data_IF_943157589764
#
_entry.id   IF_943157589764
#
_cell.length_a   1.000
_cell.length_b   1.000
_cell.length_c   1.000
_cell.angle_alpha   90.00
_cell.angle_beta   90.00
_cell.angle_gamma   90.00
#
_symmetry.space_group_name_H-M   'P 1'
#
loop_
_entity.id
_entity.type
_entity.pdbx_description
1 polymer ?
#
# COMPACT_ATOMS: atom_id res chain seq x y z
N UNK A 1 8.67 -23.60 -50.16
CA UNK A 1 8.07 -23.19 -48.74
C UNK A 1 8.61 -23.42 -47.79
N UNK A 2 8.69 -23.17 -46.93
CA UNK A 2 8.97 -22.69 -45.33
C UNK A 2 9.70 -21.92 -45.01
N UNK A 3 9.06 -19.94 -44.76
CA UNK A 3 9.78 -19.40 -43.75
C UNK A 3 8.44 -18.73 -42.28
N UNK A 4 7.64 -19.87 -41.99
CA UNK A 4 6.37 -18.97 -41.75
C UNK A 4 6.47 -19.18 -39.95
N UNK A 5 7.32 -20.54 -39.74
CA UNK A 5 7.26 -21.00 -38.18
C UNK A 5 7.80 -20.03 -36.78
N UNK A 6 8.50 -19.32 -37.26
CA UNK A 6 9.28 -18.69 -36.37
C UNK A 6 8.60 -17.21 -35.58
N UNK A 7 7.41 -16.58 -36.44
CA UNK A 7 7.01 -15.29 -36.07
C UNK A 7 6.23 -15.88 -34.68
N UNK A 8 5.63 -16.55 -34.61
CA UNK A 8 4.64 -16.70 -33.77
C UNK A 8 4.70 -16.66 -32.26
N UNK A 9 5.97 -16.48 -31.77
CA UNK A 9 6.46 -16.87 -29.96
C UNK A 9 6.94 -15.57 -29.34
N UNK A 10 6.82 -15.01 -30.20
CA UNK A 10 7.19 -12.92 -29.98
C UNK A 10 6.44 -12.16 -28.86
N UNK A 11 4.98 -12.80 -29.18
CA UNK A 11 3.39 -11.55 -28.84
C UNK A 11 3.42 -12.63 -27.38
N UNK A 12 3.59 -13.29 -26.43
CA UNK A 12 3.51 -13.70 -25.08
C UNK A 12 4.01 -12.91 -23.82
N UNK A 13 4.85 -11.86 -24.14
CA UNK A 13 5.95 -11.38 -23.25
C UNK A 13 5.00 -10.17 -22.27
N UNK A 14 4.28 -9.68 -22.93
CA UNK A 14 4.30 -8.55 -22.19
C UNK A 14 2.44 -8.13 -21.91
N UNK A 15 1.56 -9.43 -21.12
CA UNK A 15 0.62 -9.37 -20.60
C UNK A 15 1.26 -8.99 -18.92
N UNK A 16 2.00 -7.62 -18.80
CA UNK A 16 2.03 -7.49 -17.49
C UNK A 16 0.84 -6.24 -16.92
N UNK A 17 0.00 -6.96 -16.46
CA UNK A 17 -1.45 -6.06 -15.57
C UNK A 17 -0.60 -4.96 -14.64
N UNK A 18 -0.45 -4.24 -15.12
CA UNK A 18 -0.15 -3.02 -14.38
C UNK A 18 -1.83 -2.05 -13.65
N UNK A 19 -1.80 -3.11 -12.50
CA UNK A 19 -2.83 -2.89 -11.36
C UNK A 19 -1.63 -0.91 -11.12
N UNK A 20 -2.40 -0.30 -11.27
CA UNK A 20 -2.21 1.33 -11.30
C UNK A 20 -2.76 1.31 -9.61
N UNK A 21 -2.13 0.98 -8.63
CA UNK A 21 -2.06 1.41 -7.27
C UNK A 21 -2.76 2.30 -6.78
N UNK A 22 -3.05 3.04 -6.03
CA UNK A 22 -3.47 4.38 -6.44
C UNK A 22 -2.59 5.04 -4.98
N UNK A 23 -2.13 6.40 -5.12
CA UNK A 23 -1.62 7.22 -4.70
C UNK A 23 -2.08 7.80 -3.10
N UNK A 24 -1.70 7.11 -1.97
CA UNK A 24 -2.15 7.51 -0.37
C UNK A 24 -1.77 8.90 -0.98
N UNK A 25 -3.03 9.35 0.30
CA UNK A 25 -2.68 11.25 0.54
C UNK A 25 -2.05 11.23 1.92
N UNK A 26 -1.17 12.12 2.41
CA UNK A 26 -0.37 12.43 3.62
C UNK A 26 -1.59 12.34 4.41
N UNK A 27 -1.54 11.55 6.22
CA UNK A 27 -1.94 11.18 7.35
C UNK A 27 -2.38 12.58 8.35
N UNK A 28 -3.51 12.73 8.37
CA UNK A 28 -4.06 13.83 9.28
C UNK A 28 -4.00 13.61 10.17
N UNK A 29 -3.20 14.40 11.17
CA UNK A 29 -3.77 14.55 12.76
C UNK A 29 -2.96 13.09 13.48
N UNK A 30 -2.02 12.55 12.97
CA UNK A 30 -2.38 11.13 13.68
C UNK A 30 -0.65 10.61 14.22
N UNK A 31 -0.11 9.88 14.75
CA UNK A 31 1.21 10.16 15.20
C UNK A 31 2.34 10.71 14.57
N UNK A 32 3.28 10.88 14.92
CA UNK A 32 4.63 11.54 13.69
C UNK A 32 5.61 10.60 13.17
N UNK A 33 5.17 8.89 13.34
CA UNK A 33 5.55 7.67 12.94
C UNK A 33 4.92 7.49 11.67
N UNK A 34 3.67 7.95 11.80
CA UNK A 34 2.68 7.80 10.03
C UNK A 34 3.55 8.31 9.18
N UNK A 35 3.59 10.15 9.68
CA UNK A 35 3.91 11.10 9.05
C UNK A 35 5.39 10.79 8.18
N UNK A 36 6.32 10.57 8.84
CA UNK A 36 7.44 10.09 8.71
C UNK A 36 7.78 8.85 7.73
N UNK A 37 6.70 7.24 7.88
CA UNK A 37 6.91 6.61 7.23
C UNK A 37 6.28 7.42 6.14
N UNK A 38 5.28 8.00 6.00
CA UNK A 38 5.07 8.22 4.83
C UNK A 38 5.99 9.00 3.90
N UNK A 39 6.24 10.41 4.58
CA UNK A 39 7.34 10.76 3.78
C UNK A 39 8.53 10.18 3.21
N UNK A 40 9.03 9.37 3.58
CA UNK A 40 10.26 7.95 3.78
C UNK A 40 9.36 6.87 2.47
N UNK A 41 8.39 6.91 1.88
CA UNK A 41 7.56 6.15 1.19
C UNK A 41 8.10 6.50 -0.36
N UNK A 42 9.15 6.48 -0.57
CA UNK A 42 9.42 7.00 -1.97
C UNK A 42 9.10 8.08 -2.34
N UNK A 43 8.66 8.26 -3.70
CA UNK A 43 8.01 9.55 -4.40
C UNK A 43 6.63 8.90 -4.95
N UNK A 44 6.38 7.93 -5.34
CA UNK A 44 4.77 7.33 -5.00
C UNK A 44 4.71 6.78 -3.98
N UNK A 45 3.44 7.23 -3.67
CA UNK A 45 2.94 6.99 -2.02
C UNK A 45 2.12 5.76 -2.29
N UNK A 46 2.73 4.75 -2.99
CA UNK A 46 2.02 3.46 -3.23
C UNK A 46 1.43 2.76 -1.68
N UNK A 47 -0.24 2.01 -1.52
CA UNK A 47 0.49 1.14 -0.64
C UNK A 47 1.45 0.44 0.22
N UNK A 48 1.77 -0.16 -0.84
CA UNK A 48 2.98 -1.27 -0.96
C UNK A 48 4.14 -0.26 -0.33
N UNK A 49 4.57 0.92 -0.76
CA UNK A 49 5.60 1.72 -0.71
C UNK A 49 5.79 2.00 1.27
N UNK A 50 3.88 2.47 1.45
CA UNK A 50 3.88 3.18 2.63
C UNK A 50 4.03 1.80 3.75
N UNK A 51 3.57 0.53 3.13
CA UNK A 51 3.46 -0.64 4.13
C UNK A 51 4.95 -0.74 4.64
N UNK A 52 6.12 -0.67 3.09
CA UNK A 52 7.10 -1.24 3.63
C UNK A 52 8.28 -0.12 4.91
N UNK A 53 7.67 1.19 4.57
CA UNK A 53 8.27 2.40 5.29
C UNK A 53 7.65 1.64 6.73
N UNK A 54 6.48 1.69 7.08
CA UNK A 54 5.56 1.46 8.69
C UNK A 54 6.22 0.12 8.84
N UNK A 55 6.61 -0.65 8.37
CA UNK A 55 6.68 -2.06 9.04
C UNK A 55 7.87 -1.60 9.32
N UNK A 56 8.79 -0.85 8.97
CA UNK A 56 10.30 -0.59 9.54
C UNK A 56 9.94 -0.22 11.14
N UNK A 57 8.97 0.68 10.77
CA UNK A 57 8.68 1.65 11.92
C UNK A 57 7.90 0.53 13.04
N UNK A 58 7.08 0.18 12.74
CA UNK A 58 6.29 -1.20 13.72
C UNK A 58 7.29 -2.04 14.12
N UNK A 59 8.52 -2.77 13.60
CA UNK A 59 9.32 -3.30 14.00
C UNK A 59 10.20 -2.59 14.92
N UNK A 60 10.66 -1.30 14.85
CA UNK A 60 11.62 -0.50 15.78
C UNK A 60 10.58 -0.42 16.91
N UNK A 61 9.05 0.04 16.78
CA UNK A 61 8.75 -0.07 18.18
C UNK A 61 8.02 -0.90 18.79
N UNK A 62 8.55 -2.39 18.24
CA UNK A 62 8.47 -3.36 18.82
C UNK A 62 7.34 -4.23 18.86
N UNK A 63 6.70 -4.00 17.31
CA UNK A 63 5.79 -4.26 16.98
C UNK A 63 6.26 -5.76 16.13
N UNK A 64 5.30 -6.69 15.79
CA UNK A 64 5.82 -7.88 15.23
C UNK A 64 5.01 -8.22 14.31
N UNK A 65 3.74 -7.43 13.79
CA UNK A 65 3.02 -7.58 12.69
C UNK A 65 2.39 -6.58 11.69
N UNK A 66 2.90 -6.03 11.22
CA UNK A 66 1.61 -5.13 10.16
C UNK A 66 0.82 -5.46 9.11
N UNK A 67 -0.25 -4.78 9.67
CA UNK A 67 -1.34 -5.27 8.42
C UNK A 67 -1.95 -4.62 7.87
N UNK A 68 -2.96 -4.30 6.33
CA UNK A 68 -3.57 -3.26 6.25
C UNK A 68 -5.26 -3.28 5.76
N UNK A 69 -5.67 -2.47 5.81
CA UNK A 69 -7.06 -2.65 5.80
C UNK A 69 -7.68 -1.57 4.67
N UNK A 70 -7.51 -1.84 3.46
CA UNK A 70 -8.95 -0.72 2.58
C UNK A 70 -10.21 -0.16 3.09
N UNK A 71 -10.17 0.88 3.01
CA UNK A 71 -11.39 1.22 3.67
C UNK A 71 -12.07 1.83 2.14
N UNK A 72 -13.40 1.35 2.11
CA UNK A 72 -14.26 1.64 1.23
C UNK A 72 -15.69 2.88 1.66
N UNK A 73 -15.92 3.42 0.95
CA UNK A 73 -17.11 4.37 0.74
C UNK A 73 -18.61 3.86 1.29
N UNK A 74 -19.41 4.18 2.09
CA UNK A 74 -20.68 3.45 2.70
C UNK A 74 -21.42 3.48 1.45
N UNK A 75 -21.31 4.45 0.42
CA UNK A 75 -22.31 4.07 -0.74
C UNK A 75 -21.73 4.10 -1.90
N UNK A 76 -20.38 3.39 -2.42
CA UNK A 76 -20.05 3.02 -2.98
C UNK A 76 -18.44 1.77 -2.91
N UNK A 77 -18.20 1.08 -4.02
CA UNK A 77 -16.60 0.26 -4.01
C UNK A 77 -15.62 0.88 -4.27
N UNK A 78 -16.06 2.33 -3.97
CA UNK A 78 -14.74 3.20 -4.26
C UNK A 78 -13.73 3.39 -2.53
N UNK A 79 -12.96 3.08 -3.10
CA UNK A 79 -11.41 3.13 -1.96
C UNK A 79 -11.43 4.28 -1.19
N UNK A 80 -11.52 4.78 -0.17
CA UNK A 80 -11.33 5.99 0.81
C UNK A 80 -10.12 6.33 1.44
N UNK A 81 -9.46 5.12 1.85
CA UNK A 81 -8.37 5.37 2.13
C UNK A 81 -8.04 3.56 2.84
N UNK A 82 -6.87 3.59 3.39
CA UNK A 82 -6.47 2.36 3.63
C UNK A 82 -5.54 2.35 5.67
N UNK A 83 -6.02 1.58 6.03
CA UNK A 83 -5.69 1.49 7.48
C UNK A 83 -4.50 0.62 7.84
N UNK A 84 -3.59 0.91 8.03
CA UNK A 84 -2.18 0.47 9.05
C UNK A 84 -2.27 0.33 10.01
N UNK A 85 -2.63 -0.98 10.74
CA UNK A 85 -2.02 -1.62 12.11
C UNK A 85 -1.00 -2.61 12.40
N UNK A 86 -0.02 -1.95 13.02
CA UNK A 86 0.93 -2.27 14.20
C UNK A 86 0.25 -3.09 15.14
N UNK A 87 1.03 -4.64 15.35
CA UNK A 87 0.30 -4.96 16.59
C UNK A 87 1.46 -6.23 16.63
N UNK A 88 1.72 -6.03 18.29
CA UNK A 88 2.54 -7.13 19.04
C UNK A 88 2.37 -8.81 18.98
N UNK A 89 2.66 -9.35 19.71
CA UNK A 89 2.86 -10.58 19.76
C UNK A 89 1.43 -11.00 20.05
N UNK A 90 0.22 -10.39 20.88
CA UNK A 90 -0.88 -10.20 20.94
C UNK A 90 -1.62 -9.32 20.04
N UNK A 91 -2.00 -10.08 18.67
CA UNK A 91 -3.46 -8.92 18.07
C UNK A 91 -3.85 -7.94 18.76
N UNK A 92 -4.63 -8.07 19.69
CA UNK A 92 -5.41 -6.81 20.59
C UNK A 92 -4.21 -5.61 20.84
N UNK A 93 -3.30 -5.38 21.50
CA UNK A 93 -2.17 -5.13 21.39
C UNK A 93 -1.75 -4.18 20.89
N UNK A 94 -2.16 -3.11 19.86
CA UNK A 94 -1.52 -2.02 18.84
C UNK A 94 -0.26 -1.22 19.63
N UNK A 95 0.23 -1.60 18.39
CA UNK A 95 1.30 -0.70 19.12
C UNK A 95 1.56 1.14 18.42
N UNK A 96 0.64 0.61 16.98
CA UNK A 96 0.75 2.05 16.04
C UNK A 96 -0.21 1.25 15.36
N UNK A 97 -1.17 2.77 15.00
CA UNK A 97 -2.32 3.05 14.13
C UNK A 97 -2.04 3.60 13.03
N UNK A 98 -2.07 3.83 11.80
CA UNK A 98 -1.74 4.73 10.62
C UNK A 98 -3.21 4.54 9.86
N UNK A 99 -4.10 5.77 9.74
CA UNK A 99 -4.92 5.76 8.39
C UNK A 99 -4.44 6.92 7.34
N UNK A 100 -4.39 6.25 6.02
CA UNK A 100 -4.28 7.25 4.67
C UNK A 100 -4.88 7.13 3.91
N UNK A 101 -5.70 8.65 3.76
CA UNK A 101 -6.90 8.78 2.70
C UNK A 101 -6.09 8.44 1.41
N UNK A 102 -7.50 8.09 0.24
CA UNK A 102 -6.90 7.96 -0.86
C UNK A 102 -7.18 9.32 -1.23
N UNK A 103 -6.48 10.11 -2.66
CA UNK A 103 -6.35 11.22 -3.18
C UNK A 103 -8.13 11.56 -3.67
N UNK A 104 -9.20 10.88 -3.30
CA UNK A 104 -10.36 11.07 -3.80
C UNK A 104 -11.37 11.96 -2.56
N UNK A 105 -10.76 13.12 -2.14
CA UNK A 105 -11.34 14.64 -1.87
C UNK A 105 -11.01 15.22 -2.97
N UNK A 106 -12.51 15.42 -3.76
CA UNK A 106 -12.47 16.19 -4.48
C UNK A 106 -13.64 17.13 -3.99
#
# INVERSE_FOLDING_TARGET
MKIYQGLCLLALFFYQNTYAEEALSAPSGQSPQCEKAYESAGQIKTIGNVFNTLSSACHDAGGMKLMHQILVSENGNEPTGVLFTCTGSDSNYVVLSCLFPTSLES
#
